data_IF_514894897583
#
_entry.id   IF_514894897583
#
_cell.length_a   1.000
_cell.length_b   1.000
_cell.length_c   1.000
_cell.angle_alpha   90.00
_cell.angle_beta   90.00
_cell.angle_gamma   90.00
#
_symmetry.space_group_name_H-M   'P 1'
#
loop_
_entity.id
_entity.type
_entity.pdbx_description
1 polymer ?
#
# COMPACT_ATOMS: atom_id res chain seq x y z
N UNK A 1 5.41 -17.74 -14.74
CA UNK A 1 6.23 -16.21 -14.66
C UNK A 1 5.69 -15.26 -15.17
N UNK A 2 4.49 -14.35 -15.79
CA UNK A 2 3.98 -13.35 -16.79
C UNK A 2 5.11 -12.79 -17.34
N UNK A 3 4.67 -12.41 -18.33
CA UNK A 3 5.73 -11.31 -19.30
C UNK A 3 5.35 -10.47 -18.68
N UNK A 4 7.14 -9.36 -18.61
CA UNK A 4 7.13 -8.02 -17.96
C UNK A 4 5.47 -6.97 -18.58
N UNK A 5 6.17 -6.83 -20.07
CA UNK A 5 4.38 -6.08 -20.30
C UNK A 5 2.94 -6.01 -19.66
N UNK A 6 2.63 -7.76 -19.35
CA UNK A 6 1.83 -8.04 -18.64
C UNK A 6 1.75 -7.38 -17.41
N UNK A 7 2.66 -7.60 -16.42
CA UNK A 7 2.87 -6.75 -15.27
C UNK A 7 2.43 -5.20 -14.98
N UNK A 8 3.20 -4.32 -16.02
CA UNK A 8 3.08 -3.52 -16.45
C UNK A 8 1.68 -2.88 -17.14
N UNK A 9 1.03 -3.03 -17.89
CA UNK A 9 -0.27 -3.16 -18.20
C UNK A 9 -1.00 -3.46 -16.81
N UNK A 10 -1.25 -4.48 -15.89
CA UNK A 10 -1.79 -4.37 -15.04
C UNK A 10 -1.48 -3.80 -13.86
N UNK A 11 0.02 -3.20 -13.79
CA UNK A 11 -0.10 -2.18 -13.01
C UNK A 11 -0.71 -0.76 -13.06
N UNK A 12 -0.72 -0.44 -14.08
CA UNK A 12 -1.43 0.50 -15.08
C UNK A 12 -2.91 0.44 -14.70
N UNK A 13 -3.85 -0.84 -15.11
CA UNK A 13 -4.97 -0.71 -14.44
C UNK A 13 -5.35 -0.80 -13.35
N UNK A 14 -4.54 -1.38 -12.32
CA UNK A 14 -4.54 -1.12 -11.05
C UNK A 14 -4.67 0.28 -10.42
N UNK A 15 -3.71 1.15 -11.12
CA UNK A 15 -3.38 2.43 -10.49
C UNK A 15 -4.91 2.96 -10.59
N UNK A 16 -5.30 3.16 -12.36
CA UNK A 16 -6.47 3.72 -12.46
C UNK A 16 -7.75 3.52 -11.97
N UNK A 17 -8.07 1.76 -12.00
CA UNK A 17 -8.82 1.78 -10.68
C UNK A 17 -9.12 2.03 -9.13
N UNK A 18 -7.40 1.91 -8.47
CA UNK A 18 -7.84 2.25 -7.13
C UNK A 18 -7.87 3.91 -6.84
N UNK A 19 -7.38 5.09 -8.30
CA UNK A 19 -8.04 6.30 -8.23
C UNK A 19 -9.23 6.67 -8.67
N UNK A 20 -9.90 5.80 -9.30
CA UNK A 20 -11.39 5.33 -9.48
C UNK A 20 -12.20 5.55 -8.94
N UNK A 21 -11.69 4.68 -7.87
CA UNK A 21 -12.81 4.19 -6.88
C UNK A 21 -12.98 4.27 -5.60
N UNK A 22 -11.37 5.37 -5.33
CA UNK A 22 -10.94 5.78 -4.13
C UNK A 22 -10.68 5.05 -3.22
N UNK A 23 -9.87 4.04 -3.84
CA UNK A 23 -8.97 2.70 -3.06
C UNK A 23 -8.19 3.24 -2.17
N UNK A 24 -7.83 4.08 -1.70
CA UNK A 24 -6.55 4.69 -0.96
C UNK A 24 -6.87 5.47 -0.02
N UNK A 25 -6.07 5.35 1.00
CA UNK A 25 -6.10 6.50 2.48
C UNK A 25 -4.81 7.33 1.93
N UNK A 26 -4.91 8.30 1.95
CA UNK A 26 -3.45 9.86 2.03
C UNK A 26 -2.98 9.76 3.39
N UNK A 27 -2.01 9.52 3.94
CA UNK A 27 -1.16 9.38 5.53
C UNK A 27 0.45 9.94 5.02
N UNK A 28 0.04 11.05 5.39
CA UNK A 28 1.44 12.18 5.73
C UNK A 28 2.32 12.43 4.17
N UNK A 29 1.17 12.53 3.47
CA UNK A 29 1.34 12.90 2.36
C UNK A 29 1.85 11.57 1.06
N UNK A 30 1.92 10.19 1.73
CA UNK A 30 2.01 9.36 0.86
C UNK A 30 0.67 8.20 0.64
N UNK A 31 -0.19 7.56 -0.36
CA UNK A 31 -1.09 7.28 -0.37
C UNK A 31 -1.01 5.32 -0.31
N UNK A 32 -1.67 4.75 0.62
CA UNK A 32 -1.79 3.71 1.05
C UNK A 32 -3.39 2.84 0.48
N UNK A 33 -3.11 2.06 -0.37
CA UNK A 33 -3.58 0.94 -0.86
C UNK A 33 -4.66 0.33 0.73
N UNK A 34 -5.92 0.43 0.40
CA UNK A 34 -7.01 0.08 1.37
C UNK A 34 -6.84 -1.48 0.77
N UNK A 35 -7.36 -2.34 1.70
CA UNK A 35 -7.64 -3.89 1.66
C UNK A 35 -8.23 -4.33 -0.02
N UNK A 36 -9.23 -3.18 -0.06
CA UNK A 36 -10.64 -3.68 -1.18
C UNK A 36 -9.33 -3.37 -2.73
N UNK A 37 -8.35 -2.46 -2.36
CA UNK A 37 -7.49 -2.47 -3.91
C UNK A 37 -6.37 -3.59 -3.60
N UNK A 38 -6.17 -4.16 -2.89
CA UNK A 38 -5.56 -5.19 -2.40
C UNK A 38 -6.18 -6.73 -3.28
N UNK A 39 -7.31 -6.80 -2.52
CA UNK A 39 -8.56 -7.44 -2.91
C UNK A 39 -8.80 -7.73 -4.47
N UNK A 40 -8.78 -6.06 -5.16
CA UNK A 40 -8.76 -6.30 -6.51
C UNK A 40 -7.78 -6.76 -7.51
N UNK A 41 -6.26 -6.14 -7.10
CA UNK A 41 -5.37 -6.64 -7.57
C UNK A 41 -4.85 -8.40 -7.24
N UNK A 42 -5.33 -9.00 -6.46
CA UNK A 42 -5.36 -10.25 -5.49
C UNK A 42 -6.18 -11.00 -7.19
N UNK A 43 -7.63 -10.79 -7.47
CA UNK A 43 -8.66 -10.81 -8.04
C UNK A 43 -8.10 -10.77 -9.95
N UNK A 44 -7.42 -9.79 -10.48
CA UNK A 44 -6.75 -9.65 -11.64
C UNK A 44 -5.54 -10.86 -11.88
N UNK A 45 -4.79 -11.58 -10.65
CA UNK A 45 -3.94 -12.42 -10.87
C UNK A 45 -4.47 -13.57 -10.18
N UNK A 46 -5.85 -14.04 -10.38
CA UNK A 46 -6.36 -15.81 -9.88
C UNK A 46 -6.14 -15.98 -8.41
N UNK A 47 -5.46 -14.57 -7.44
CA UNK A 47 -5.08 -15.02 -5.95
C UNK A 47 -6.80 -14.97 -5.45
N UNK A 48 -7.05 -16.18 -4.29
CA UNK A 48 -8.05 -16.06 -3.72
C UNK A 48 -8.24 -16.03 -2.03
N UNK A 49 -7.73 -14.66 -1.27
CA UNK A 49 -7.92 -15.59 0.20
C UNK A 49 -9.11 -15.94 0.38
N UNK A 50 -8.59 -16.74 1.81
CA UNK A 50 -9.57 -17.94 2.89
C UNK A 50 -9.06 -17.76 3.89
N UNK A 51 -9.79 -17.45 4.92
CA UNK A 51 -9.92 -17.62 6.28
C UNK A 51 -9.35 -18.74 6.79
N UNK A 52 -7.98 -18.66 7.36
CA UNK A 52 -7.72 -20.21 7.87
C UNK A 52 -8.33 -19.97 9.23
N UNK A 53 -8.18 -19.56 10.42
CA UNK A 53 -8.23 -19.58 11.43
C UNK A 53 -8.40 -17.89 12.41
N UNK A 54 -9.30 -18.00 13.28
CA UNK A 54 -9.97 -16.87 13.93
C UNK A 54 -9.93 -17.46 15.37
N UNK A 55 -8.88 -16.59 15.82
CA UNK A 55 -8.63 -16.59 17.67
C UNK A 55 -8.60 -15.37 18.41
N UNK A 56 -9.55 -15.80 19.56
CA UNK A 56 -9.48 -14.91 20.65
C UNK A 56 -8.61 -15.08 21.62
N UNK A 57 -7.84 -13.85 21.48
CA UNK A 57 -6.58 -13.52 22.64
C UNK A 57 -6.92 -12.69 23.71
N UNK A 58 -8.37 -12.26 24.17
CA UNK A 58 -9.01 -11.20 24.62
C UNK A 58 -8.48 -11.61 26.45
N UNK A 59 -7.89 -11.29 27.34
CA UNK A 59 -7.68 -11.03 28.45
C UNK A 59 -8.22 -9.81 29.17
N UNK A 60 -8.83 -10.15 30.55
CA UNK A 60 -9.32 -9.04 31.66
C UNK A 60 -10.10 -8.27 30.48
N UNK A 61 -9.49 -6.71 30.45
CA UNK A 61 -10.28 -5.58 29.88
C UNK A 61 -9.74 -5.19 28.61
N UNK A 62 -8.72 -5.93 28.23
CA UNK A 62 -8.26 -6.42 26.64
C UNK A 62 -9.50 -7.06 25.98
N UNK A 63 -9.51 -6.64 24.74
CA UNK A 63 -10.37 -7.28 23.90
C UNK A 63 -9.42 -7.73 22.44
N UNK A 64 -8.91 -8.95 21.95
CA UNK A 64 -7.47 -8.41 21.23
C UNK A 64 -8.04 -10.41 20.37
N UNK A 65 -8.01 -9.84 18.89
CA UNK A 65 -8.12 -11.12 18.18
C UNK A 65 -7.08 -11.14 17.28
N UNK A 66 -6.75 -12.51 16.98
CA UNK A 66 -6.06 -13.06 16.10
C UNK A 66 -6.45 -13.50 14.45
N UNK A 67 -6.34 -13.59 13.46
CA UNK A 67 -6.68 -14.02 12.18
C UNK A 67 -5.33 -14.64 11.26
N UNK A 68 -5.82 -15.49 10.76
CA UNK A 68 -4.69 -16.11 9.88
C UNK A 68 -5.27 -16.39 8.71
N UNK A 69 -5.05 -15.88 7.31
CA UNK A 69 -5.30 -15.74 6.03
C UNK A 69 -4.14 -16.34 5.07
N UNK A 70 -4.52 -17.54 4.02
CA UNK A 70 -4.33 -18.16 3.24
C UNK A 70 -4.64 -17.44 1.83
N UNK A 71 -3.66 -17.26 0.95
CA UNK A 71 -3.69 -16.79 -0.39
C UNK A 71 -3.12 -17.99 -1.25
N UNK A 72 -4.67 -18.62 -2.46
CA UNK A 72 -4.65 -19.49 -3.04
C UNK A 72 -4.59 -18.70 -4.68
N UNK A 73 -3.82 -19.69 -5.10
CA UNK A 73 -3.85 -19.58 -6.75
C UNK A 73 -4.22 -21.08 -6.85
N UNK A 74 -6.25 -21.16 -7.43
CA UNK A 74 -6.24 -22.33 -7.53
C UNK A 74 -6.25 -23.13 -6.59
N UNK A 75 -5.99 -24.69 -6.22
CA UNK A 75 -5.60 -25.17 -5.07
C UNK A 75 -4.04 -25.27 -4.35
N UNK A 76 -3.35 -24.50 -4.63
CA UNK A 76 -2.15 -23.91 -4.41
C UNK A 76 -2.13 -22.76 -3.27
N UNK A 77 -1.06 -23.02 -2.63
CA UNK A 77 -0.99 -21.76 -1.48
C UNK A 77 0.41 -21.31 -1.64
N UNK A 78 -0.22 -20.00 -1.98
CA UNK A 78 0.82 -18.89 -2.37
C UNK A 78 1.98 -18.16 -1.02
N UNK A 79 1.05 -17.61 0.00
CA UNK A 79 0.98 -16.97 0.37
C UNK A 79 -0.01 -16.83 2.00
N UNK A 80 1.03 -16.23 3.26
CA UNK A 80 -0.01 -16.47 4.33
C UNK A 80 -0.10 -14.87 4.83
N UNK A 81 -0.92 -14.58 5.55
CA UNK A 81 -0.71 -13.14 6.03
C UNK A 81 -1.38 -12.99 7.85
N UNK A 82 -0.98 -13.02 8.62
CA UNK A 82 -0.91 -13.19 10.41
C UNK A 82 -1.52 -11.89 10.91
N UNK A 83 -2.37 -11.33 10.79
CA UNK A 83 -2.45 -10.04 12.09
C UNK A 83 -3.41 -10.28 13.60
N UNK A 84 -3.28 -9.31 13.86
CA UNK A 84 -3.39 -8.95 15.35
C UNK A 84 -3.98 -7.51 15.38
N UNK A 85 -5.34 -7.65 16.15
CA UNK A 85 -5.85 -6.05 16.31
C UNK A 85 -6.42 -6.60 18.05
N UNK A 86 -5.87 -5.40 18.18
CA UNK A 86 -6.80 -5.00 20.18
C UNK A 86 -6.79 -3.76 20.74
N UNK A 87 -8.22 -3.47 21.19
CA UNK A 87 -8.40 -2.52 21.81
C UNK A 87 -7.65 -1.13 22.77
N UNK A 88 -6.27 -1.97 22.95
CA UNK A 88 -5.66 -1.06 23.75
C UNK A 88 -4.43 -0.29 22.76
N UNK A 89 -4.88 -0.74 21.88
CA UNK A 89 -4.50 0.56 20.69
C UNK A 89 -5.10 2.11 20.29
N UNK A 90 -3.92 2.67 20.30
CA UNK A 90 -4.82 4.06 20.78
C UNK A 90 -6.12 4.44 20.14
N UNK A 91 -6.09 4.16 18.95
CA UNK A 91 -6.85 4.58 18.20
C UNK A 91 -8.01 3.46 18.12
N UNK A 92 -8.26 1.76 18.73
CA UNK A 92 -9.21 1.31 19.25
C UNK A 92 -9.99 1.34 20.54
N UNK A 93 -9.49 2.00 21.36
CA UNK A 93 -9.82 2.26 22.51
C UNK A 93 -11.44 1.80 22.69
N UNK A 94 -12.45 2.98 21.76
CA UNK A 94 -13.58 2.74 21.85
C UNK A 94 -14.42 1.53 20.49
N UNK A 95 -14.12 0.99 20.48
CA UNK A 95 -14.11 0.03 19.31
C UNK A 95 -14.56 -1.54 19.58
N UNK A 96 -16.10 -1.68 19.33
CA UNK A 96 -16.47 -3.17 19.53
C UNK A 96 -15.92 -3.72 19.54
N UNK A 97 -16.03 -5.10 20.48
CA UNK A 97 -15.16 -6.56 19.75
C UNK A 97 -15.44 -6.87 18.66
N UNK A 98 -16.23 -7.11 17.85
CA UNK A 98 -16.77 -7.11 16.20
C UNK A 98 -15.79 -6.25 15.08
N UNK A 99 -15.90 -5.25 15.95
CA UNK A 99 -15.16 -4.05 14.87
C UNK A 99 -13.72 -4.55 15.11
N UNK A 100 -13.19 -4.82 16.83
CA UNK A 100 -11.65 -5.72 16.64
C UNK A 100 -11.34 -6.69 15.99
N UNK A 101 -12.21 -7.23 16.01
CA UNK A 101 -12.37 -8.97 15.48
C UNK A 101 -12.43 -8.36 13.79
N UNK A 102 -12.91 -7.74 13.32
CA UNK A 102 -13.34 -7.10 11.52
C UNK A 102 -11.84 -6.81 11.08
N UNK A 103 -11.33 -5.44 12.29
CA UNK A 103 -9.89 -5.35 11.79
C UNK A 103 -8.89 -6.55 11.77
N UNK A 104 -8.98 -7.22 12.21
CA UNK A 104 -7.99 -8.06 12.57
C UNK A 104 -7.64 -8.95 11.11
N UNK A 105 -9.24 -9.49 10.60
CA UNK A 105 -9.43 -10.08 9.72
C UNK A 105 -8.83 -9.07 8.49
N UNK A 106 -9.30 -8.04 8.38
CA UNK A 106 -8.80 -6.79 7.13
C UNK A 106 -7.35 -7.15 7.20
N UNK A 107 -6.61 -7.20 8.52
CA UNK A 107 -5.10 -6.71 8.15
C UNK A 107 -4.61 -8.04 7.77
N UNK A 108 -5.19 -8.81 8.19
CA UNK A 108 -4.71 -10.47 7.53
C UNK A 108 -4.44 -10.60 6.56
N UNK A 109 -6.02 -10.21 5.91
CA UNK A 109 -5.94 -9.68 4.19
C UNK A 109 -4.82 -9.27 3.41
N UNK A 110 -5.00 -8.00 4.38
CA UNK A 110 -4.37 -7.24 3.46
C UNK A 110 -2.05 -7.33 3.42
N UNK A 111 -1.90 -8.08 4.64
CA UNK A 111 -0.60 -8.77 4.51
C UNK A 111 -0.70 -9.97 4.25
N UNK A 112 -1.81 -10.66 3.93
CA UNK A 112 -1.06 -11.82 2.60
C UNK A 112 -1.37 -11.42 1.12
N UNK A 113 -1.81 -10.51 0.87
CA UNK A 113 -1.16 -9.98 -0.56
C UNK A 113 -0.05 -9.18 -0.67
N UNK A 114 0.37 -8.59 0.58
CA UNK A 114 1.40 -7.76 0.43
C UNK A 114 2.47 -8.46 0.08
N UNK A 115 2.35 -9.81 1.10
CA UNK A 115 3.75 -10.67 1.28
C UNK A 115 4.38 -11.65 -0.28
N UNK A 116 2.59 -11.19 -1.03
CA UNK A 116 3.39 -11.66 -2.50
C UNK A 116 3.15 -10.47 -3.70
N UNK A 117 2.37 -9.72 -3.54
CA UNK A 117 2.09 -8.79 -4.42
C UNK A 117 2.35 -7.51 -4.28
N UNK A 118 3.08 -7.03 -3.10
CA UNK A 118 3.45 -5.88 -2.52
C UNK A 118 4.25 -4.73 -3.68
N UNK A 119 5.26 -5.89 -4.48
CA UNK A 119 6.13 -4.89 -5.25
C UNK A 119 5.17 -4.45 -6.55
N UNK A 120 3.94 -5.27 -6.71
CA UNK A 120 3.37 -4.38 -8.11
C UNK A 120 2.50 -3.12 -7.87
N UNK A 121 1.84 -2.94 -6.50
CA UNK A 121 1.77 -1.78 -5.83
C UNK A 121 2.48 -0.31 -5.73
N UNK A 122 3.96 -0.65 -5.62
CA UNK A 122 4.95 0.38 -5.64
C UNK A 122 5.07 0.52 -7.82
N UNK A 123 4.82 -0.68 -8.41
CA UNK A 123 5.07 0.06 -9.92
C UNK A 123 3.58 1.06 -10.20
N UNK A 124 2.48 0.25 -9.25
CA UNK A 124 1.28 1.49 -9.59
C UNK A 124 1.50 2.86 -9.04
N UNK A 125 2.55 3.22 -7.94
CA UNK A 125 2.85 4.71 -7.49
C UNK A 125 2.27 4.51 -6.61
N UNK A 126 1.95 3.09 -5.36
CA UNK A 126 1.55 3.20 -4.37
C UNK A 126 2.46 2.61 -3.17
N UNK A 127 2.37 3.17 -2.11
CA UNK A 127 3.16 2.10 -0.92
C UNK A 127 2.64 0.65 -0.65
N UNK A 128 3.71 -0.07 -0.31
CA UNK A 128 3.62 -1.51 -0.42
C UNK A 128 3.19 -2.18 0.43
N UNK A 129 2.53 -1.22 1.49
CA UNK A 129 2.06 -1.65 2.70
C UNK A 129 0.48 -1.11 2.96
N UNK A 130 -0.40 -2.18 3.38
CA UNK A 130 -2.13 -1.75 3.19
C UNK A 130 -1.90 -0.84 4.41
N UNK A 131 -3.39 0.34 3.96
CA UNK A 131 -3.47 1.18 4.75
C UNK A 131 -4.37 1.43 6.53
N UNK A 132 -4.24 -0.49 6.44
CA UNK A 132 -5.13 -0.73 7.71
C UNK A 132 -4.56 -1.16 8.18
N UNK A 133 -2.72 -1.33 7.98
CA UNK A 133 -1.42 -1.67 8.76
C UNK A 133 -1.01 -0.37 9.51
N UNK A 134 -1.31 1.06 9.10
CA UNK A 134 -0.27 2.29 9.16
C UNK A 134 -1.18 2.50 10.38
N UNK A 135 -0.69 3.10 11.33
CA UNK A 135 -1.03 3.89 12.98
C UNK A 135 -1.40 5.05 11.80
N UNK A 136 -2.17 5.60 12.65
CA UNK A 136 -2.29 7.16 12.04
C UNK A 136 -1.30 8.13 13.73
N UNK A 137 0.09 7.80 13.06
CA UNK A 137 0.82 8.70 13.74
C UNK A 137 1.05 9.99 14.11
N UNK A 138 0.97 10.84 14.86
CA UNK A 138 0.17 12.39 14.91
C UNK A 138 1.47 12.96 14.05
N UNK A 139 0.93 14.32 13.69
CA UNK A 139 1.52 14.90 12.22
C UNK A 139 2.75 15.38 12.57
N UNK A 140 3.88 15.20 11.95
CA UNK A 140 5.03 15.23 11.45
C UNK A 140 5.05 15.47 10.16
N UNK A 141 5.51 16.31 9.79
CA UNK A 141 5.40 16.84 8.07
C UNK A 141 5.94 15.73 7.39
N UNK A 142 5.43 15.05 6.48
CA UNK A 142 6.59 14.39 5.84
C UNK A 142 7.05 15.19 4.26
N UNK A 143 7.86 14.98 3.63
CA UNK A 143 8.63 15.19 1.99
C UNK A 143 7.08 14.81 1.26
N UNK A 144 7.06 15.72 0.66
CA UNK A 144 6.10 15.76 -0.36
C UNK A 144 7.32 14.61 -1.99
N UNK A 145 6.36 13.26 -1.90
CA UNK A 145 6.88 12.14 -2.75
C UNK A 145 5.29 12.17 -3.79
N UNK A 146 4.68 13.05 -4.25
CA UNK A 146 3.86 13.24 -5.52
C UNK A 146 4.45 13.36 -6.76
N UNK A 147 5.10 12.81 -7.60
CA UNK A 147 5.02 13.75 -8.96
C UNK A 147 3.53 13.51 -9.49
N UNK A 148 3.06 14.50 -9.50
CA UNK A 148 1.51 14.98 -10.22
C UNK A 148 2.15 15.61 -11.97
N UNK A 149 0.89 15.50 -12.68
CA UNK A 149 1.13 15.66 -14.01
C UNK A 149 1.60 17.22 -13.80
N UNK A 150 0.72 18.50 -13.12
CA UNK A 150 1.74 19.32 -12.45
C UNK A 150 3.02 19.79 -12.02
N UNK A 151 3.58 18.94 -11.90
CA UNK A 151 5.58 18.86 -11.44
C UNK A 151 6.00 18.42 -12.78
N UNK A 152 5.41 18.24 -13.89
CA UNK A 152 6.17 18.27 -15.52
C UNK A 152 5.95 18.74 -16.16
N UNK A 153 5.13 20.03 -15.85
CA UNK A 153 4.83 21.42 -16.68
C UNK A 153 6.12 22.19 -16.99
N UNK A 154 6.99 22.16 -15.96
CA UNK A 154 8.19 22.81 -16.07
C UNK A 154 9.19 21.75 -15.98
N UNK A 155 9.00 20.48 -16.18
CA UNK A 155 9.99 19.84 -16.44
C UNK A 155 11.10 19.83 -17.14
N UNK A 156 12.91 20.03 -16.82
CA UNK A 156 14.31 19.93 -17.50
C UNK A 156 14.58 18.89 -17.86
N UNK A 157 15.82 18.81 -18.69
CA UNK A 157 16.42 17.97 -19.12
C UNK A 157 17.50 17.87 -18.53
N UNK A 158 18.20 16.81 -17.38
CA UNK A 158 19.30 16.79 -17.63
C UNK A 158 20.40 16.84 -18.53
N UNK A 159 21.27 17.54 -18.35
CA UNK A 159 22.38 18.20 -18.82
C UNK A 159 23.51 16.93 -19.39
N UNK A 160 23.19 15.72 -18.41
CA UNK A 160 24.21 14.55 -18.61
C UNK A 160 23.68 13.46 -19.37
N UNK A 161 22.63 12.66 -18.68
CA UNK A 161 22.00 11.50 -18.85
C UNK A 161 20.43 11.84 -20.03
N UNK A 162 19.99 13.26 -20.09
CA UNK A 162 18.76 13.56 -20.70
C UNK A 162 17.68 12.91 -20.52
N UNK A 163 17.67 12.34 -18.62
CA UNK A 163 16.18 12.48 -18.16
C UNK A 163 15.87 13.46 -18.01
N UNK A 164 14.23 13.58 -17.51
CA UNK A 164 13.69 14.80 -17.46
C UNK A 164 13.68 14.19 -15.87
N UNK A 165 13.87 15.90 -15.76
CA UNK A 165 14.27 16.23 -13.80
C UNK A 165 12.78 17.03 -13.77
N UNK A 166 13.14 16.91 -11.97
CA UNK A 166 11.79 18.35 -11.77
C UNK A 166 12.43 19.65 -11.24
N UNK A 167 11.36 20.72 -12.08
CA UNK A 167 11.82 21.87 -11.69
C UNK A 167 12.98 22.21 -9.99
N UNK A 168 12.59 21.49 -9.08
CA UNK A 168 13.37 21.34 -7.97
C UNK A 168 14.78 20.73 -7.98
N UNK A 169 14.80 19.55 -8.97
CA UNK A 169 15.89 19.00 -9.03
C UNK A 169 17.13 19.87 -9.94
N UNK A 170 16.52 20.54 -10.57
CA UNK A 170 17.07 21.56 -11.60
C UNK A 170 17.72 22.16 -11.05
N UNK A 171 17.32 23.04 -10.13
CA UNK A 171 17.53 24.44 -9.50
C UNK A 171 18.14 23.80 -8.17
N UNK A 172 18.19 22.84 -7.38
CA UNK A 172 18.91 22.20 -6.72
C UNK A 172 20.28 22.00 -7.22
N UNK A 173 20.42 21.41 -8.38
CA UNK A 173 21.64 21.05 -9.06
C UNK A 173 22.13 22.20 -9.90
N UNK A 174 21.46 23.11 -10.03
CA UNK A 174 22.23 23.98 -10.75
C UNK A 174 23.10 25.48 -9.34
N UNK A 175 22.20 25.22 -8.54
CA UNK A 175 22.62 25.42 -7.32
C UNK A 175 23.98 25.25 -6.47
N UNK A 176 24.62 23.43 -6.46
CA UNK A 176 25.30 23.19 -5.71
C UNK A 176 26.60 23.06 -7.19
N UNK A 177 25.80 22.25 -7.90
CA UNK A 177 27.14 21.84 -9.67
C UNK A 177 27.39 22.79 -10.10
N UNK A 178 26.34 24.37 -10.38
CA UNK A 178 26.51 24.58 -11.72
C UNK A 178 26.11 24.66 -13.11
N UNK A 179 25.24 23.20 -12.86
CA UNK A 179 25.03 22.10 -13.87
C UNK A 179 23.17 21.65 -13.83
N UNK A 180 22.53 21.32 -14.70
CA UNK A 180 20.98 20.84 -14.89
C UNK A 180 21.72 19.25 -14.99
N UNK A 181 21.80 19.06 -13.42
CA UNK A 181 21.98 17.35 -13.42
C UNK A 181 21.10 16.34 -12.42
N UNK A 182 20.83 14.80 -13.15
CA UNK A 182 19.64 14.49 -11.82
C UNK A 182 20.53 14.04 -11.37
#
# INVERSE_FOLDING_TARGET
>A
IGKPAEVVAMATVLKDYVVKQKLYTPIKGKNYVNVEGWQFAGFLTGLMPRIESVENLSSGSEVKWKTTVNIYKGEQLMSIGIALCSSKEATKKSFDEYAILSMSQTRAIGKAYRNLIGWVMKMAGYQSIPSEEMHKVSDTPAEPVIQTEADFKDAKTCSICDAIITKQEAEYSMKMYKKQAC
#
